data_IF_053756437408
#
_entry.id   IF_053756437408
#
_cell.length_a   1.000
_cell.length_b   1.000
_cell.length_c   1.000
_cell.angle_alpha   90.00
_cell.angle_beta   90.00
_cell.angle_gamma   90.00
#
_symmetry.space_group_name_H-M   'P 1'
#
loop_
_entity.id
_entity.type
_entity.pdbx_description
1 polymer ?
#
# COMPACT_ATOMS: atom_id res chain seq x y z
N UNK A 1 -9.41 -1.20 21.86
CA UNK A 1 -10.02 -0.61 22.91
C UNK A 1 -11.29 -1.89 22.60
N UNK A 2 -10.77 -2.85 23.61
CA UNK A 2 -11.28 -4.51 23.89
C UNK A 2 -12.93 -4.59 24.23
N UNK A 3 -13.74 -5.48 23.54
CA UNK A 3 -14.70 -5.70 23.47
C UNK A 3 -15.19 -6.31 24.70
N UNK A 4 -15.80 -5.57 25.89
CA UNK A 4 -16.21 -6.68 27.25
C UNK A 4 -16.97 -7.13 27.05
N UNK A 5 -16.93 -8.29 26.50
CA UNK A 5 -17.91 -9.54 25.96
C UNK A 5 -18.78 -9.49 27.70
N UNK A 6 -19.99 -8.64 27.83
CA UNK A 6 -21.07 -9.41 28.91
C UNK A 6 -21.74 -10.21 28.95
N UNK A 7 -21.23 -11.17 29.12
CA UNK A 7 -21.72 -12.37 29.40
C UNK A 7 -22.67 -12.51 30.44
N UNK A 8 -24.03 -12.36 29.94
CA UNK A 8 -25.09 -12.66 30.59
C UNK A 8 -25.28 -13.84 31.23
N UNK A 9 -24.21 -13.90 32.16
CA UNK A 9 -24.07 -15.74 32.81
C UNK A 9 -25.84 -15.90 33.03
N UNK A 10 -27.11 -16.20 32.09
CA UNK A 10 -27.88 -16.86 32.50
C UNK A 10 -27.86 -18.00 33.50
N UNK A 11 -28.85 -17.77 34.52
CA UNK A 11 -28.93 -18.72 35.45
C UNK A 11 -29.49 -19.99 34.71
N UNK A 12 -28.44 -21.11 35.17
CA UNK A 12 -28.75 -22.34 34.66
C UNK A 12 -30.00 -23.03 34.82
N UNK A 13 -30.85 -22.52 34.95
CA UNK A 13 -32.78 -23.03 35.18
C UNK A 13 -33.26 -23.82 33.80
N UNK A 14 -32.27 -23.81 33.10
CA UNK A 14 -32.75 -23.86 31.37
C UNK A 14 -32.95 -25.62 31.03
N UNK A 15 -32.81 -26.60 31.68
CA UNK A 15 -33.06 -28.12 31.75
C UNK A 15 -34.52 -28.04 31.77
N UNK A 16 -35.58 -28.02 30.29
CA UNK A 16 -37.05 -28.10 30.47
C UNK A 16 -37.86 -29.38 31.13
N UNK A 17 -36.68 -30.28 31.40
CA UNK A 17 -37.95 -31.61 31.66
C UNK A 17 -37.29 -31.86 32.89
N UNK A 18 -35.66 -31.19 33.36
CA UNK A 18 -35.36 -30.97 34.82
C UNK A 18 -36.49 -29.98 35.88
N UNK A 19 -36.33 -28.89 35.19
CA UNK A 19 -37.19 -27.91 35.70
C UNK A 19 -38.55 -28.33 36.17
N UNK A 20 -39.10 -29.20 35.22
CA UNK A 20 -40.53 -29.59 35.41
C UNK A 20 -40.81 -30.27 36.82
N UNK A 21 -39.75 -31.23 36.65
CA UNK A 21 -39.99 -32.44 38.09
C UNK A 21 -39.16 -31.37 39.12
N UNK A 22 -38.98 -30.30 39.42
CA UNK A 22 -38.27 -29.89 40.44
C UNK A 22 -39.30 -29.25 41.07
N UNK A 23 -39.98 -28.65 40.29
CA UNK A 23 -41.02 -27.52 40.81
C UNK A 23 -42.30 -28.58 41.07
N UNK A 24 -42.41 -29.20 40.68
CA UNK A 24 -43.57 -30.32 40.77
C UNK A 24 -43.23 -31.08 42.60
N UNK A 25 -41.85 -31.58 42.55
CA UNK A 25 -41.48 -31.87 44.25
C UNK A 25 -41.34 -30.37 45.09
N UNK A 26 -41.00 -29.46 44.55
CA UNK A 26 -41.15 -28.38 45.15
C UNK A 26 -42.34 -27.96 45.61
N UNK A 27 -43.71 -28.47 44.51
CA UNK A 27 -45.04 -28.40 45.05
C UNK A 27 -45.66 -29.04 45.73
N UNK A 28 -44.85 -30.80 46.16
CA UNK A 28 -45.36 -31.90 46.87
C UNK A 28 -44.74 -31.41 48.06
N UNK A 29 -43.68 -30.71 48.35
CA UNK A 29 -43.09 -30.67 49.61
C UNK A 29 -43.44 -29.40 49.93
N UNK A 30 -44.95 -28.40 49.61
CA UNK A 30 -45.52 -27.39 49.80
C UNK A 30 -46.37 -27.73 50.53
N UNK A 31 -46.80 -29.12 49.73
CA UNK A 31 -48.65 -30.10 50.42
C UNK A 31 -48.01 -30.63 51.58
N UNK A 32 -47.16 -31.19 51.36
CA UNK A 32 -46.43 -31.97 52.47
C UNK A 32 -46.70 -31.37 53.87
N UNK A 33 -46.24 -29.78 53.36
CA UNK A 33 -45.43 -28.92 54.86
C UNK A 33 -47.01 -28.63 55.34
N UNK A 34 -48.04 -28.10 54.26
CA UNK A 34 -49.38 -27.56 54.68
C UNK A 34 -50.26 -28.67 55.39
N UNK A 35 -49.91 -29.83 54.91
CA UNK A 35 -50.94 -31.08 56.07
C UNK A 35 -50.17 -30.96 57.33
N UNK A 36 -48.62 -31.38 57.11
CA UNK A 36 -48.50 -31.34 58.87
C UNK A 36 -48.48 -30.24 59.53
N UNK A 37 -48.99 -29.27 59.17
CA UNK A 37 -48.95 -28.06 60.03
C UNK A 37 -50.81 -28.02 60.53
N UNK A 38 -51.37 -28.40 59.26
CA UNK A 38 -52.92 -28.98 59.81
C UNK A 38 -52.84 -29.90 60.55
N UNK A 39 -52.36 -31.30 60.54
CA UNK A 39 -52.16 -32.12 61.51
C UNK A 39 -51.76 -31.40 62.80
N UNK A 40 -50.97 -30.97 62.91
CA UNK A 40 -50.36 -30.61 64.56
C UNK A 40 -50.96 -29.05 64.77
N UNK A 41 -51.63 -27.86 64.71
CA UNK A 41 -53.03 -27.46 64.65
C UNK A 41 -53.97 -27.31 64.49
N UNK A 42 -54.58 -27.99 63.61
CA UNK A 42 -56.02 -28.58 63.02
C UNK A 42 -56.69 -26.74 63.13
N UNK A 43 -58.15 -26.74 62.64
CA UNK A 43 -59.15 -25.90 62.82
C UNK A 43 -58.75 -24.09 63.61
N UNK A 44 -57.95 -24.57 64.53
CA UNK A 44 -57.30 -23.30 65.16
C UNK A 44 -56.77 -22.42 64.11
N UNK A 45 -56.00 -22.73 63.10
CA UNK A 45 -55.36 -22.05 62.18
C UNK A 45 -56.21 -21.13 60.88
N UNK A 46 -57.80 -21.58 60.85
CA UNK A 46 -58.62 -21.00 60.26
C UNK A 46 -58.23 -21.11 58.70
N UNK A 47 -57.72 -22.21 58.15
CA UNK A 47 -57.29 -22.90 57.17
C UNK A 47 -58.30 -23.86 56.51
N UNK A 48 -58.60 -23.51 55.32
CA UNK A 48 -59.09 -24.70 54.51
C UNK A 48 -58.80 -25.91 53.81
N UNK A 49 -58.27 -26.96 54.27
CA UNK A 49 -57.56 -27.87 53.49
C UNK A 49 -57.85 -28.23 52.30
N UNK A 50 -59.43 -28.06 52.25
CA UNK A 50 -59.96 -28.84 50.89
C UNK A 50 -59.41 -27.56 49.52
N UNK A 51 -59.66 -25.98 50.16
CA UNK A 51 -59.52 -25.12 49.22
C UNK A 51 -57.76 -25.42 49.07
N UNK A 52 -57.03 -25.43 49.68
CA UNK A 52 -55.77 -25.68 49.44
C UNK A 52 -55.37 -26.62 48.62
N UNK A 53 -55.88 -27.85 48.84
CA UNK A 53 -55.76 -29.28 47.96
C UNK A 53 -56.30 -29.22 46.31
N UNK A 54 -57.38 -28.19 46.71
CA UNK A 54 -57.75 -27.35 45.32
C UNK A 54 -57.36 -26.66 44.58
N UNK A 55 -56.61 -25.66 45.29
CA UNK A 55 -55.44 -24.87 44.21
C UNK A 55 -54.26 -25.40 44.06
N UNK A 56 -53.79 -26.61 44.83
CA UNK A 56 -53.01 -27.12 44.55
C UNK A 56 -52.86 -27.77 43.49
N UNK A 57 -54.22 -28.88 43.73
CA UNK A 57 -53.97 -29.43 41.91
C UNK A 57 -54.15 -28.81 40.83
N UNK A 58 -55.11 -27.45 41.03
CA UNK A 58 -55.09 -26.77 40.22
C UNK A 58 -53.79 -26.03 39.24
N UNK A 59 -52.52 -25.78 39.97
CA UNK A 59 -51.48 -25.30 40.33
C UNK A 59 -50.91 -27.06 38.96
N UNK A 60 -50.89 -28.24 39.47
CA UNK A 60 -50.16 -29.11 39.56
C UNK A 60 -50.79 -29.31 37.91
N UNK A 61 -52.18 -28.87 37.59
CA UNK A 61 -52.70 -29.25 36.15
C UNK A 61 -52.32 -28.50 34.99
N UNK A 62 -52.20 -26.69 35.32
CA UNK A 62 -51.68 -25.89 34.35
C UNK A 62 -50.66 -25.41 34.39
N UNK A 63 -49.47 -25.68 35.30
CA UNK A 63 -48.32 -25.78 35.39
C UNK A 63 -47.13 -26.26 34.54
N UNK A 64 -47.71 -27.97 34.09
CA UNK A 64 -46.98 -28.13 33.21
C UNK A 64 -46.57 -27.59 31.44
N UNK A 65 -47.81 -27.23 31.29
CA UNK A 65 -48.39 -26.59 30.15
C UNK A 65 -47.86 -25.55 30.00
N UNK A 66 -47.85 -24.63 30.98
CA UNK A 66 -47.20 -23.13 31.32
C UNK A 66 -45.74 -23.16 31.19
N UNK A 67 -45.07 -24.07 31.79
CA UNK A 67 -43.38 -24.70 31.53
C UNK A 67 -42.91 -25.40 30.11
N UNK A 68 -43.86 -25.52 29.32
CA UNK A 68 -43.35 -26.21 28.19
C UNK A 68 -44.10 -24.60 27.09
N UNK A 69 -45.37 -24.52 27.40
CA UNK A 69 -44.95 -22.60 26.68
C UNK A 69 -43.78 -22.05 26.65
N UNK A 70 -43.37 -21.38 28.10
CA UNK A 70 -42.40 -20.69 28.14
C UNK A 70 -41.15 -21.24 27.51
N UNK A 71 -40.92 -22.38 27.62
CA UNK A 71 -39.26 -23.48 27.22
C UNK A 71 -39.88 -22.91 25.51
N UNK A 72 -40.61 -23.52 25.34
CA UNK A 72 -40.99 -23.19 23.59
C UNK A 72 -40.77 -21.91 23.11
N UNK A 73 -41.12 -20.29 23.75
CA UNK A 73 -41.14 -19.25 23.88
C UNK A 73 -39.02 -19.00 23.41
N UNK A 74 -38.84 -19.42 24.57
CA UNK A 74 -37.57 -19.18 25.12
C UNK A 74 -36.64 -19.45 23.94
N UNK A 75 -36.77 -20.92 23.28
CA UNK A 75 -36.03 -21.44 22.35
C UNK A 75 -35.99 -20.87 21.11
N UNK A 76 -37.57 -20.58 20.15
CA UNK A 76 -37.71 -20.11 19.40
C UNK A 76 -37.36 -18.25 19.37
N UNK A 77 -36.81 -18.19 20.56
CA UNK A 77 -36.69 -16.61 20.52
C UNK A 77 -34.90 -16.87 20.54
N UNK A 78 -34.55 -17.70 21.02
CA UNK A 78 -32.81 -17.89 20.65
C UNK A 78 -32.48 -18.28 19.18
N UNK A 79 -33.47 -19.05 18.78
CA UNK A 79 -33.43 -19.13 17.29
C UNK A 79 -33.24 -18.10 16.23
N UNK A 80 -34.46 -17.32 16.56
CA UNK A 80 -34.38 -16.06 15.82
C UNK A 80 -32.81 -15.16 15.87
N UNK A 81 -32.95 -15.33 17.46
CA UNK A 81 -31.70 -14.44 17.60
C UNK A 81 -30.50 -15.04 17.15
N UNK A 82 -30.31 -16.29 17.14
CA UNK A 82 -29.52 -16.28 15.77
C UNK A 82 -29.32 -16.60 14.42
N UNK A 83 -30.65 -16.76 14.11
CA UNK A 83 -30.85 -16.69 12.57
C UNK A 83 -30.31 -15.31 12.35
N UNK A 84 -31.24 -13.91 13.02
CA UNK A 84 -30.57 -12.63 12.76
C UNK A 84 -28.89 -11.98 12.98
N UNK A 85 -28.84 -12.86 13.92
CA UNK A 85 -26.83 -12.77 13.43
C UNK A 85 -26.21 -13.23 12.34
N UNK A 86 -26.60 -14.64 11.89
CA UNK A 86 -25.71 -15.03 10.74
C UNK A 86 -26.45 -13.93 9.80
N UNK A 87 -27.45 -13.54 9.58
CA UNK A 87 -28.15 -12.62 8.72
C UNK A 87 -27.52 -11.40 8.51
N UNK A 88 -27.44 -10.43 9.58
CA UNK A 88 -26.24 -9.60 10.01
C UNK A 88 -24.42 -9.94 9.97
N UNK A 89 -24.11 -10.80 9.82
CA UNK A 89 -23.01 -11.71 9.48
C UNK A 89 -22.39 -11.48 7.64
N UNK A 90 -23.55 -11.87 7.17
CA UNK A 90 -24.14 -12.08 5.90
C UNK A 90 -24.02 -10.75 4.92
N UNK A 91 -24.90 -10.06 5.87
CA UNK A 91 -25.08 -8.53 5.23
C UNK A 91 -23.95 -7.88 4.97
N UNK A 92 -23.17 -7.89 6.64
CA UNK A 92 -21.94 -7.00 6.62
C UNK A 92 -20.96 -7.56 5.85
N UNK A 93 -20.18 -8.93 5.39
CA UNK A 93 -19.69 -9.53 4.92
C UNK A 93 -19.94 -8.92 3.59
N UNK A 94 -21.07 -8.86 2.61
CA UNK A 94 -21.41 -8.45 1.35
C UNK A 94 -20.90 -6.93 1.72
N UNK A 95 -21.50 -5.99 2.11
CA UNK A 95 -21.34 -4.85 2.64
C UNK A 95 -19.97 -4.31 2.49
N UNK A 96 -18.91 -5.17 3.03
CA UNK A 96 -17.43 -5.29 2.63
C UNK A 96 -17.15 -5.44 1.21
N UNK A 97 -17.35 -6.38 1.24
CA UNK A 97 -17.17 -7.02 -0.88
C UNK A 97 -17.29 -6.02 -1.52
N UNK A 98 -18.61 -5.36 -1.15
CA UNK A 98 -19.33 -4.49 -2.50
C UNK A 98 -18.08 -3.23 -2.23
N UNK A 99 -18.07 -2.47 -1.22
CA UNK A 99 -17.47 -1.64 -0.56
C UNK A 99 -16.21 -1.51 -1.36
N UNK A 100 -15.51 -2.87 -1.35
CA UNK A 100 -13.69 -2.77 -1.72
C UNK A 100 -14.29 -2.77 -3.06
N UNK A 101 -15.00 -3.65 -3.99
CA UNK A 101 -15.40 -3.83 -5.31
C UNK A 101 -15.22 -2.04 -5.96
N UNK A 102 -16.40 -1.02 -5.51
CA UNK A 102 -16.61 0.32 -5.56
C UNK A 102 -15.01 0.89 -5.31
N UNK A 103 -14.09 0.91 -4.32
CA UNK A 103 -12.64 1.58 -3.98
C UNK A 103 -12.33 1.12 -5.60
N UNK A 104 -12.02 -0.36 -5.40
CA UNK A 104 -11.20 -0.40 -7.11
C UNK A 104 -12.09 -0.26 -7.89
N UNK A 105 -12.69 -0.46 -8.52
CA UNK A 105 -13.62 0.40 -9.84
C UNK A 105 -13.07 2.11 -9.81
N UNK A 106 -13.10 2.56 -8.52
CA UNK A 106 -12.77 3.93 -8.31
C UNK A 106 -11.50 4.17 -8.84
N UNK A 107 -10.53 3.55 -8.31
CA UNK A 107 -8.78 3.48 -8.54
C UNK A 107 -9.15 3.51 -9.98
N UNK A 108 -8.89 2.03 -10.73
CA UNK A 108 -9.50 2.29 -12.22
C UNK A 108 -9.37 3.28 -13.09
N UNK A 109 -10.86 3.70 -12.37
CA UNK A 109 -11.23 4.55 -13.51
C UNK A 109 -10.50 5.63 -13.36
N UNK A 110 -9.85 6.49 -12.07
CA UNK A 110 -8.99 7.72 -11.82
C UNK A 110 -7.74 7.12 -12.37
N UNK A 111 -7.01 6.03 -12.40
CA UNK A 111 -5.56 5.70 -13.03
C UNK A 111 -6.23 6.12 -14.95
N UNK A 112 -7.09 5.15 -15.02
CA UNK A 112 -7.41 5.98 -16.69
C UNK A 112 -7.68 7.21 -17.32
N UNK A 113 -8.56 8.14 -16.28
CA UNK A 113 -8.80 9.37 -16.37
C UNK A 113 -7.37 9.76 -16.48
N UNK A 114 -6.38 10.00 -15.83
CA UNK A 114 -4.98 10.26 -15.47
C UNK A 114 -3.94 9.91 -16.57
N UNK A 115 -4.12 8.59 -17.34
CA UNK A 115 -4.01 8.29 -18.30
C UNK A 115 -4.36 9.03 -19.77
N UNK A 116 -5.64 9.06 -19.60
CA UNK A 116 -6.14 9.60 -20.95
C UNK A 116 -6.44 11.61 -21.00
N UNK A 117 -5.88 12.25 -19.59
CA UNK A 117 -6.07 13.22 -19.00
C UNK A 117 -5.04 13.95 -20.63
N UNK A 118 -5.80 15.04 -20.76
CA UNK A 118 -5.12 16.11 -21.85
C UNK A 118 -3.90 16.24 -21.51
N UNK A 119 -3.54 16.70 -20.04
CA UNK A 119 -2.61 17.38 -19.55
C UNK A 119 -1.19 16.38 -19.60
N UNK A 120 -1.47 15.29 -19.44
CA UNK A 120 -0.61 14.20 -19.57
C UNK A 120 -0.31 13.85 -21.24
N UNK A 121 -0.65 14.15 -21.87
CA UNK A 121 -0.65 13.82 -23.67
C UNK A 121 -0.01 15.12 -23.71
N UNK A 122 -0.32 16.01 -23.55
CA UNK A 122 0.35 17.80 -23.62
C UNK A 122 2.01 17.45 -23.08
N UNK A 123 1.79 17.47 -21.78
CA UNK A 123 3.13 16.99 -20.76
C UNK A 123 4.18 15.87 -21.46
N UNK A 124 3.59 14.64 -21.98
CA UNK A 124 4.45 13.98 -22.83
C UNK A 124 4.84 14.50 -24.10
N UNK A 125 4.38 15.12 -24.88
CA UNK A 125 4.71 15.55 -26.51
C UNK A 125 5.31 16.69 -25.80
N UNK A 126 5.19 17.46 -24.92
CA UNK A 126 6.32 19.05 -24.37
C UNK A 126 7.35 18.21 -24.18
N UNK A 127 7.78 17.22 -23.25
CA UNK A 127 8.85 16.45 -23.21
C UNK A 127 9.50 16.14 -24.11
N UNK A 128 8.78 15.15 -24.98
CA UNK A 128 9.86 14.91 -26.22
C UNK A 128 10.09 16.33 -26.95
N UNK A 129 8.96 16.94 -27.08
CA UNK A 129 9.90 18.52 -27.65
C UNK A 129 11.14 19.29 -27.35
N UNK A 130 11.57 18.99 -26.01
CA UNK A 130 12.43 19.60 -25.12
C UNK A 130 13.08 18.86 -25.52
N UNK A 131 13.07 17.24 -25.36
CA UNK A 131 14.41 16.13 -25.66
C UNK A 131 15.25 16.62 -27.04
N UNK A 132 14.00 16.68 -28.32
CA UNK A 132 14.57 16.59 -29.51
C UNK A 132 15.15 17.93 -29.81
N UNK A 133 14.78 18.77 -29.16
CA UNK A 133 15.05 20.67 -29.24
C UNK A 133 16.91 21.01 -28.44
N UNK A 134 16.98 19.77 -27.30
CA UNK A 134 17.86 19.89 -26.80
C UNK A 134 19.13 18.91 -27.27
N UNK A 135 18.66 17.80 -27.99
CA UNK A 135 19.64 17.16 -28.65
C UNK A 135 20.06 18.11 -30.42
N UNK A 136 19.10 18.81 -31.00
CA UNK A 136 19.57 19.28 -32.22
C UNK A 136 20.30 20.29 -31.44
N UNK A 137 20.36 21.18 -30.33
CA UNK A 137 21.07 22.05 -30.13
C UNK A 137 22.57 21.70 -29.77
N UNK A 138 22.30 20.28 -29.13
CA UNK A 138 23.78 19.63 -28.43
C UNK A 138 24.28 19.01 -29.93
N UNK A 139 24.19 18.39 -31.23
CA UNK A 139 24.72 18.44 -32.36
C UNK A 139 25.04 19.55 -33.14
N UNK A 140 24.54 21.12 -33.14
CA UNK A 140 24.84 22.23 -33.46
C UNK A 140 26.00 22.64 -33.08
N UNK A 141 26.11 22.69 -31.36
CA UNK A 141 27.35 22.88 -30.60
C UNK A 141 28.51 22.29 -31.01
N UNK A 142 28.10 20.91 -31.07
CA UNK A 142 29.74 19.67 -31.66
C UNK A 142 29.82 20.06 -32.82
N UNK A 143 28.99 20.17 -33.86
CA UNK A 143 29.31 20.75 -34.57
C UNK A 143 30.34 22.59 -35.07
N UNK A 144 29.63 23.44 -34.31
CA UNK A 144 30.31 24.47 -34.69
C UNK A 144 31.75 24.37 -33.58
N UNK A 145 31.89 23.40 -32.57
CA UNK A 145 33.23 23.26 -32.30
C UNK A 145 33.78 22.13 -32.88
N UNK A 146 33.20 21.91 -33.59
CA UNK A 146 34.35 21.15 -34.72
C UNK A 146 34.67 22.07 -35.85
N UNK A 147 33.73 22.67 -36.44
CA UNK A 147 34.87 23.47 -37.28
C UNK A 147 35.46 25.14 -36.48
N UNK A 148 35.12 25.34 -35.27
CA UNK A 148 35.96 26.18 -34.86
C UNK A 148 37.51 25.17 -34.30
N UNK A 149 37.66 24.27 -34.17
CA UNK A 149 38.36 23.57 -33.92
C UNK A 149 39.50 23.16 -35.44
N UNK A 150 38.62 23.41 -36.59
CA UNK A 150 39.26 23.09 -37.95
C UNK A 150 40.19 24.41 -38.19
N UNK A 151 39.47 25.25 -38.02
CA UNK A 151 39.91 26.75 -37.93
C UNK A 151 41.31 27.00 -37.42
N UNK A 152 41.19 26.89 -36.04
CA UNK A 152 42.36 27.34 -35.00
C UNK A 152 43.32 26.42 -35.58
N UNK A 153 43.15 24.75 -36.07
CA UNK A 153 44.13 24.08 -36.42
C UNK A 153 44.78 24.84 -38.25
N UNK A 154 44.15 24.81 -39.06
CA UNK A 154 44.37 25.76 -39.99
C UNK A 154 45.34 27.13 -39.94
N UNK A 155 44.47 27.95 -39.13
CA UNK A 155 45.66 28.97 -38.45
C UNK A 155 46.65 28.56 -37.99
N UNK A 156 47.28 27.28 -37.52
CA UNK A 156 48.29 26.48 -36.68
C UNK A 156 49.31 26.71 -38.16
N UNK A 157 48.55 25.54 -38.74
CA UNK A 157 49.82 24.89 -40.45
C UNK A 157 50.27 25.68 -40.81
N UNK A 158 49.27 27.32 -41.40
CA UNK A 158 49.36 28.79 -41.86
C UNK A 158 51.05 28.84 -41.39
N UNK A 159 50.70 29.27 -39.68
CA UNK A 159 52.13 29.91 -39.15
C UNK A 159 52.94 29.27 -39.21
N UNK A 160 53.08 27.73 -39.27
CA UNK A 160 54.21 26.64 -38.64
C UNK A 160 54.53 26.95 -40.21
N UNK A 161 54.09 26.78 -41.54
CA UNK A 161 54.61 26.99 -43.05
C UNK A 161 55.40 28.21 -42.85
N UNK A 162 54.83 29.93 -42.42
CA UNK A 162 55.16 30.97 -42.29
C UNK A 162 57.28 30.48 -41.57
N UNK A 163 56.89 29.29 -40.25
CA UNK A 163 58.04 29.49 -39.54
C UNK A 163 59.38 28.82 -40.52
N UNK A 164 58.63 27.09 -41.31
CA UNK A 164 59.66 26.60 -41.50
C UNK A 164 59.92 27.39 -43.07
N UNK A 165 58.86 28.19 -43.60
CA UNK A 165 60.03 29.28 -44.84
C UNK A 165 61.31 30.20 -44.75
N UNK A 166 60.85 30.55 -43.08
CA UNK A 166 62.19 31.78 -42.59
C UNK A 166 63.44 30.62 -42.28
N UNK A 167 63.30 29.49 -41.53
CA UNK A 167 63.98 28.26 -41.70
C UNK A 167 65.01 28.36 -42.60
N UNK A 168 64.18 27.83 -44.14
CA UNK A 168 64.86 27.57 -44.97
C UNK A 168 65.50 28.35 -45.66
N UNK A 169 65.47 29.62 -45.59
CA UNK A 169 65.63 31.07 -45.98
C UNK A 169 66.72 31.24 -45.68
N UNK A 170 66.32 30.98 -44.13
CA UNK A 170 67.71 30.86 -43.33
C UNK A 170 68.98 29.97 -43.48
N UNK A 171 68.62 28.46 -43.57
CA UNK A 171 70.04 27.63 -44.51
C UNK A 171 70.21 28.01 -45.85
N UNK A 172 69.61 27.93 -46.59
CA UNK A 172 70.02 28.17 -47.77
C UNK A 172 70.96 29.81 -47.68
N UNK A 173 71.00 30.82 -46.77
CA UNK A 173 71.64 32.34 -47.04
C UNK A 173 72.75 31.37 -45.97
N UNK A 174 72.97 30.79 -45.41
CA UNK A 174 73.99 29.75 -44.56
C UNK A 174 75.05 29.14 -45.32
N UNK A 175 74.21 28.29 -46.19
CA UNK A 175 75.13 27.14 -46.73
C UNK A 175 75.64 27.92 -48.45
N UNK A 176 75.00 28.94 -48.53
CA UNK A 176 76.35 30.01 -49.42
C UNK A 176 77.03 31.06 -49.19
N UNK A 177 76.69 31.51 -47.82
CA UNK A 177 78.23 31.77 -47.13
C UNK A 177 79.06 30.65 -46.78
N UNK A 178 79.28 29.57 -46.83
CA UNK A 178 80.23 28.67 -46.25
C UNK A 178 80.78 28.38 -48.17
N UNK A 179 79.68 27.99 -48.97
CA UNK A 179 80.42 27.96 -50.31
C UNK A 179 81.34 28.83 -50.85
N UNK A 180 80.84 30.16 -50.09
CA UNK A 180 81.61 31.54 -50.81
C UNK A 180 82.78 32.17 -49.77
N UNK A 181 83.03 31.14 -48.74
CA UNK A 181 84.46 31.08 -47.96
C UNK A 181 85.21 30.10 -48.37
N UNK A 182 84.98 28.98 -49.07
CA UNK A 182 85.75 28.07 -49.42
C UNK A 182 85.92 27.79 -50.79
N UNK A 183 85.79 29.37 -51.53
CA UNK A 183 86.91 29.58 -52.60
C UNK A 183 87.79 30.38 -52.53
N UNK A 184 88.42 30.61 -51.29
CA UNK A 184 89.47 31.84 -50.96
C UNK A 184 90.87 30.71 -50.41
N UNK A 185 91.39 29.98 -51.30
CA UNK A 185 92.55 29.87 -51.55
C UNK A 185 93.64 30.77 -52.12
N UNK A 186 94.43 31.57 -51.39
CA UNK A 186 95.07 32.69 -51.92
C UNK A 186 96.31 31.81 -52.63
N UNK A 187 96.48 32.25 -54.07
CA UNK A 187 97.48 32.24 -54.97
C UNK A 187 98.95 33.14 -54.75
N UNK A 188 99.74 31.84 -54.50
CA UNK A 188 100.63 32.80 -53.45
C UNK A 188 101.60 33.35 -54.95
N UNK A 189 101.60 34.29 -54.65
CA UNK A 189 103.20 35.34 -55.77
C UNK A 189 104.40 34.70 -55.81
N UNK A 190 104.67 34.20 -56.77
CA UNK A 190 106.10 33.44 -57.17
C UNK A 190 107.01 35.53 -57.32
N UNK A 191 107.61 35.61 -56.53
CA UNK A 191 108.55 36.95 -56.46
C UNK A 191 109.04 36.97 -57.55
N UNK A 192 109.26 37.91 -58.25
CA UNK A 192 110.09 38.31 -59.52
C UNK A 192 111.68 38.84 -59.18
N UNK A 193 112.49 37.00 -59.28
CA UNK A 193 113.81 37.52 -59.33
C UNK A 193 114.14 38.32 -60.52
N UNK A 194 115.47 39.19 -59.62
CA UNK A 194 116.46 40.03 -61.10
C UNK A 194 117.50 39.07 -61.82
N UNK A 195 117.18 39.73 -62.59
CA UNK A 195 118.53 39.17 -63.59
C UNK A 195 120.32 38.50 -62.97
N UNK A 196 120.81 37.96 -63.16
CA UNK A 196 122.26 37.99 -64.46
C UNK A 196 122.46 37.12 -65.42
#
# INVERSE_FOLDING_TARGET
MSDERMVVQRPSFMSSRGTQDDILKLLDSLEELAENAYSFFGRAWGMDLEEFHMLTNKIRASLPDEVRRASRVANDSDKIVAAAKEEAAIINEKAIEESNRVVEEARHMAAKLIETSEINRLAKAQAQDIMANAESSAREIRRGADEYAREVLAAMENHLAGVMGTLQKGREKLDVRISSQQSVEPAIPVGRGIRR
#
